data_IF_064433164713
#
_entry.id   IF_064433164713
#
_cell.length_a   1.000
_cell.length_b   1.000
_cell.length_c   1.000
_cell.angle_alpha   90.00
_cell.angle_beta   90.00
_cell.angle_gamma   90.00
#
_symmetry.space_group_name_H-M   'P 1'
#
loop_
_entity.id
_entity.type
_entity.pdbx_description
1 polymer ?
#
# COMPACT_ATOMS: atom_id res chain seq x y z
N UNK A 1 -9.66 -38.32 -5.91
CA UNK A 1 -8.94 -37.52 -6.00
C UNK A 1 -9.50 -36.20 -5.46
N UNK A 2 -10.09 -35.82 -4.31
CA UNK A 2 -10.72 -35.00 -3.77
C UNK A 2 -9.31 -33.42 -3.53
N UNK A 3 -10.02 -32.87 -5.23
CA UNK A 3 -9.33 -31.45 -4.93
C UNK A 3 -9.54 -30.31 -4.36
N UNK A 4 -8.93 -29.85 -3.20
CA UNK A 4 -9.48 -28.94 -2.42
C UNK A 4 -9.97 -27.71 -3.13
N UNK A 5 -11.28 -27.49 -2.58
CA UNK A 5 -11.95 -26.32 -3.31
C UNK A 5 -11.53 -25.54 -2.28
N UNK A 6 -11.14 -24.63 -3.46
CA UNK A 6 -10.62 -22.67 -3.15
C UNK A 6 -11.94 -21.82 -1.94
N UNK A 7 -11.76 -21.84 -0.81
CA UNK A 7 -12.82 -21.62 -0.15
C UNK A 7 -13.13 -20.28 -0.42
N UNK A 8 -12.30 -19.37 -1.23
CA UNK A 8 -12.48 -18.32 -1.85
C UNK A 8 -13.72 -18.07 -3.26
N UNK A 9 -14.28 -19.33 -3.52
CA UNK A 9 -15.27 -19.87 -4.41
C UNK A 9 -16.45 -18.92 -4.30
N UNK A 10 -16.44 -17.40 -4.66
CA UNK A 10 -17.68 -16.37 -4.67
C UNK A 10 -19.49 -16.67 -4.57
N UNK A 11 -20.14 -16.61 -3.76
CA UNK A 11 -21.22 -16.89 -3.64
C UNK A 11 -21.97 -15.36 -4.37
N UNK A 12 -22.68 -15.46 -5.03
CA UNK A 12 -23.26 -14.11 -6.24
C UNK A 12 -23.92 -13.27 -5.12
N UNK A 13 -23.63 -11.81 -5.88
CA UNK A 13 -24.46 -10.63 -5.38
C UNK A 13 -24.38 -9.80 -4.11
N UNK A 14 -24.93 -8.84 -3.56
CA UNK A 14 -24.54 -7.97 -2.23
C UNK A 14 -23.65 -8.65 -1.15
N UNK A 15 -23.95 -9.92 -0.61
CA UNK A 15 -22.97 -10.81 -0.22
C UNK A 15 -21.37 -11.10 -0.41
N UNK A 16 -20.85 -10.94 -2.26
CA UNK A 16 -19.87 -11.16 -2.55
C UNK A 16 -18.98 -9.35 -2.04
N UNK A 17 -19.95 -8.38 -2.42
CA UNK A 17 -19.36 -7.33 -1.86
C UNK A 17 -18.97 -7.50 -0.19
N UNK A 18 -19.62 -7.00 0.74
CA UNK A 18 -19.65 -7.76 1.82
C UNK A 18 -18.53 -8.36 2.27
N UNK A 19 -18.13 -9.43 1.86
CA UNK A 19 -17.09 -10.18 2.14
C UNK A 19 -15.87 -9.53 1.52
N UNK A 20 -16.30 -9.18 0.47
CA UNK A 20 -14.66 -8.61 -0.07
C UNK A 20 -14.34 -7.79 0.95
N UNK A 21 -15.21 -6.66 1.30
CA UNK A 21 -15.04 -5.64 2.42
C UNK A 21 -14.52 -6.22 3.91
N UNK A 22 -14.69 -7.19 4.23
CA UNK A 22 -14.44 -7.93 5.11
C UNK A 22 -13.33 -8.49 5.09
N UNK A 23 -12.53 -9.23 3.76
CA UNK A 23 -10.86 -9.44 3.24
C UNK A 23 -10.56 -8.30 3.37
N UNK A 24 -10.46 -7.32 3.08
CA UNK A 24 -9.72 -5.84 2.83
C UNK A 24 -9.50 -5.35 4.53
N UNK A 25 -10.52 -5.92 5.29
CA UNK A 25 -9.98 -5.15 6.53
C UNK A 25 -9.28 -6.08 7.14
N UNK A 26 -9.43 -7.16 6.89
CA UNK A 26 -8.40 -8.19 7.56
C UNK A 26 -6.92 -8.23 7.08
N UNK A 27 -6.64 -7.72 5.24
CA UNK A 27 -5.58 -7.27 5.15
C UNK A 27 -4.92 -5.91 5.67
N UNK A 28 -5.80 -5.07 5.70
CA UNK A 28 -5.46 -3.70 6.67
C UNK A 28 -5.13 -4.46 8.05
N UNK A 29 -5.76 -4.94 8.83
CA UNK A 29 -5.44 -5.10 10.14
C UNK A 29 -4.38 -6.19 10.28
N UNK A 30 -4.02 -7.22 9.28
CA UNK A 30 -2.80 -7.97 9.23
C UNK A 30 -1.54 -7.03 9.01
N UNK A 31 -1.48 -5.82 7.52
CA UNK A 31 -0.53 -4.85 7.76
C UNK A 31 -0.53 -3.94 8.71
N UNK A 32 -1.49 -3.93 9.63
CA UNK A 32 -0.92 -2.90 11.06
C UNK A 32 -0.52 -3.96 11.92
N UNK A 33 -0.69 -5.16 12.17
CA UNK A 33 -0.24 -5.75 13.34
C UNK A 33 1.45 -6.51 12.95
N UNK A 34 1.65 -6.97 11.58
CA UNK A 34 2.76 -7.11 11.43
C UNK A 34 3.76 -6.30 10.73
N UNK A 35 3.13 -5.28 10.05
CA UNK A 35 4.24 -4.70 9.27
C UNK A 35 4.33 -3.47 9.91
N UNK A 36 5.74 -3.09 10.57
CA UNK A 36 6.36 -2.11 10.82
C UNK A 36 6.33 -0.77 9.83
N UNK A 37 6.94 -1.00 8.67
CA UNK A 37 7.47 0.02 8.11
C UNK A 37 5.92 0.65 7.44
N UNK A 38 4.57 -0.39 6.89
CA UNK A 38 3.59 0.11 7.17
C UNK A 38 2.87 1.53 8.09
N UNK A 39 3.27 0.73 9.32
CA UNK A 39 2.87 1.85 10.57
C UNK A 39 3.17 3.23 10.21
N UNK A 40 4.55 3.20 10.10
CA UNK A 40 5.04 4.31 9.72
C UNK A 40 5.14 5.13 8.42
N UNK A 41 4.27 4.35 7.29
CA UNK A 41 4.43 5.35 6.36
C UNK A 41 2.34 5.42 6.30
N UNK A 42 1.90 4.87 7.01
CA UNK A 42 0.46 5.45 7.92
C UNK A 42 0.54 6.43 8.18
N UNK A 43 1.34 7.14 9.37
CA UNK A 43 1.72 8.40 9.73
C UNK A 43 1.91 9.36 8.92
N UNK A 44 2.83 9.14 8.30
CA UNK A 44 2.83 9.87 6.98
C UNK A 44 2.05 9.99 6.55
N UNK A 45 1.29 9.70 5.68
CA UNK A 45 0.18 9.69 4.79
C UNK A 45 -0.85 10.42 5.51
N UNK A 46 -1.06 10.43 6.98
CA UNK A 46 -2.04 10.71 7.61
C UNK A 46 -1.79 12.28 7.93
N UNK A 47 -0.56 12.27 8.08
CA UNK A 47 -0.24 13.84 8.77
C UNK A 47 0.02 14.95 7.00
N UNK A 48 0.30 13.64 5.93
CA UNK A 48 0.18 14.83 5.07
C UNK A 48 -0.98 15.06 4.10
N UNK A 49 -1.79 13.93 4.25
CA UNK A 49 -3.42 14.31 4.03
C UNK A 49 -4.46 15.38 4.93
N UNK A 50 -3.42 16.04 6.19
CA UNK A 50 -4.21 17.09 6.84
C UNK A 50 -3.59 17.96 6.56
N UNK A 51 -1.82 18.35 6.33
CA UNK A 51 -1.67 18.78 5.55
C UNK A 51 -1.72 19.59 4.59
N UNK A 52 -2.04 18.78 3.48
CA UNK A 52 -2.85 18.80 1.78
C UNK A 52 -4.21 19.43 2.01
N UNK A 53 -4.72 18.72 3.17
CA UNK A 53 -6.45 19.50 3.13
C UNK A 53 -6.09 20.69 4.03
N UNK A 54 -5.13 21.27 4.79
CA UNK A 54 -5.19 22.50 5.60
C UNK A 54 -4.75 23.98 4.17
N UNK A 55 -3.76 23.17 3.50
CA UNK A 55 -3.47 23.98 2.23
C UNK A 55 -4.34 25.11 1.18
N UNK A 56 -4.14 26.08 1.17
CA UNK A 56 -4.79 27.05 0.07
C UNK A 56 -4.50 26.70 -1.06
N UNK A 57 -4.64 25.58 -1.71
CA UNK A 57 -4.65 25.28 -2.97
C UNK A 57 -6.20 24.84 -3.97
N UNK A 58 -6.06 24.58 -5.04
CA UNK A 58 -6.79 23.83 -5.42
C UNK A 58 -7.66 22.42 -5.49
N UNK A 59 -8.77 21.63 -5.45
CA UNK A 59 -9.14 21.11 -4.67
C UNK A 59 -8.54 19.88 -5.79
N UNK A 60 -8.20 20.36 -6.86
CA UNK A 60 -7.69 18.55 -7.39
C UNK A 60 -6.20 18.83 -7.20
N UNK A 61 -5.62 19.91 -6.76
CA UNK A 61 -4.16 19.70 -6.17
C UNK A 61 -4.26 18.93 -5.15
N UNK A 62 -5.47 19.42 -4.40
CA UNK A 62 -5.15 18.16 -2.89
C UNK A 62 -5.49 16.89 -3.10
N UNK A 63 -6.16 16.84 -3.95
CA UNK A 63 -6.67 15.18 -4.51
C UNK A 63 -5.19 14.45 -4.76
N UNK A 64 -4.47 15.50 -6.02
CA UNK A 64 -2.98 14.75 -6.40
C UNK A 64 -1.98 14.34 -4.95
N UNK A 65 -2.13 15.18 -4.07
CA UNK A 65 -1.29 14.92 -2.88
C UNK A 65 -1.39 13.68 -2.27
N UNK A 66 -2.74 13.73 -1.90
CA UNK A 66 -3.34 12.67 -1.17
C UNK A 66 -3.30 11.31 -2.07
N UNK A 67 -3.54 11.34 -3.39
CA UNK A 67 -3.16 10.00 -4.17
C UNK A 67 -1.72 9.79 -3.94
N UNK A 68 -0.85 10.65 -4.18
CA UNK A 68 0.51 9.95 -4.39
C UNK A 68 0.83 9.28 -3.00
N UNK A 69 0.44 10.22 -1.87
CA UNK A 69 0.04 9.18 -0.48
C UNK A 69 -0.21 7.79 -0.14
N UNK A 70 -1.47 7.76 -1.15
CA UNK A 70 -1.94 6.38 -0.76
C UNK A 70 -1.36 5.47 -2.02
N UNK A 71 -1.03 5.97 -2.69
CA UNK A 71 0.00 4.94 -3.70
C UNK A 71 1.35 4.56 -3.51
N UNK A 72 1.77 5.29 -2.03
CA UNK A 72 2.69 4.49 -1.20
C UNK A 72 2.27 3.66 -0.58
N UNK A 73 1.28 3.57 0.26
CA UNK A 73 0.62 2.88 0.93
C UNK A 73 0.09 1.31 0.37
N UNK A 74 -0.07 1.44 -1.15
CA UNK A 74 -0.66 0.14 -2.23
C UNK A 74 0.33 -0.41 -2.53
N UNK A 75 1.77 0.20 -2.65
CA UNK A 75 2.23 -0.23 -3.33
C UNK A 75 3.35 -1.11 -1.85
N UNK A 76 3.10 -0.40 -0.74
CA UNK A 76 3.76 -1.16 0.87
C UNK A 76 3.22 -2.31 0.80
N UNK A 77 1.34 -2.62 0.74
CA UNK A 77 0.60 -3.48 0.92
C UNK A 77 1.15 -4.60 -0.23
N UNK A 78 1.28 -3.94 -1.13
CA UNK A 78 1.45 -5.32 -2.43
C UNK A 78 3.20 -5.84 -2.11
N UNK A 79 4.28 -5.01 -1.08
CA UNK A 79 5.51 -5.34 -1.07
C UNK A 79 5.11 -6.19 0.11
N UNK A 80 4.42 -6.19 0.72
CA UNK A 80 4.17 -7.18 2.06
C UNK A 80 3.52 -8.52 1.86
N UNK A 81 2.72 -7.97 0.82
CA UNK A 81 2.11 -9.17 0.26
C UNK A 81 3.14 -10.53 -0.05
N UNK A 82 4.04 -9.72 -1.27
CA UNK A 82 5.30 -10.66 -1.27
C UNK A 82 6.17 -10.81 -0.59
N UNK A 83 6.79 -10.90 0.28
CA UNK A 83 7.12 -10.98 1.53
C UNK A 83 6.77 -12.10 2.22
N UNK A 84 5.58 -12.02 2.63
CA UNK A 84 4.34 -12.82 3.45
C UNK A 84 4.89 -14.35 2.26
N UNK A 85 4.53 -14.13 1.20
CA UNK A 85 4.72 -15.28 0.08
C UNK A 85 5.76 -15.59 0.08
N UNK A 86 6.99 -15.28 0.04
CA UNK A 86 8.52 -15.60 0.02
C UNK A 86 8.44 -16.09 1.26
N UNK A 87 8.21 -15.98 2.63
CA UNK A 87 8.67 -16.36 3.84
C UNK A 87 7.76 -17.59 4.08
N UNK A 88 6.52 -17.85 3.63
CA UNK A 88 6.01 -19.00 3.55
C UNK A 88 6.36 -20.07 2.63
N UNK A 89 7.64 -19.06 1.86
CA UNK A 89 7.84 -20.62 0.51
C UNK A 89 9.67 -21.23 1.58
N UNK A 90 9.93 -20.73 1.97
CA UNK A 90 11.64 -20.93 2.07
C UNK A 90 11.92 -19.85 3.29
N UNK A 91 12.39 -20.07 4.81
CA UNK A 91 13.11 -19.36 5.67
C UNK A 91 14.52 -19.54 4.80
N UNK A 92 15.29 -20.17 4.28
CA UNK A 92 16.38 -20.75 3.98
C UNK A 92 17.22 -19.17 2.70
N UNK A 93 18.20 -18.47 3.02
CA UNK A 93 18.20 -17.80 2.06
C UNK A 93 18.34 -18.07 0.69
N UNK A 94 17.72 -17.80 0.02
CA UNK A 94 18.04 -18.35 -1.66
C UNK A 94 17.95 -17.49 -2.41
N UNK A 95 18.79 -17.36 -3.28
CA UNK A 95 19.01 -15.51 -4.23
C UNK A 95 18.06 -15.35 -4.79
N UNK A 96 17.05 -16.08 -4.91
CA UNK A 96 15.52 -15.62 -5.27
C UNK A 96 14.42 -15.44 -4.60
N UNK A 97 14.56 -15.59 -3.05
CA UNK A 97 13.88 -15.20 -2.36
C UNK A 97 14.33 -13.63 -1.67
N UNK A 98 16.01 -13.48 -1.53
CA UNK A 98 16.11 -12.20 -1.61
C UNK A 98 16.03 -11.41 -2.77
N UNK A 99 16.09 -11.66 -3.92
CA UNK A 99 15.81 -10.52 -5.23
C UNK A 99 14.39 -9.82 -5.52
N UNK A 100 13.67 -11.14 -4.83
CA UNK A 100 11.94 -11.04 -5.02
C UNK A 100 11.61 -9.56 -4.02
N UNK A 101 11.98 -9.62 -2.46
CA UNK A 101 12.24 -8.45 -1.55
C UNK A 101 12.96 -7.72 -1.73
N UNK A 102 14.52 -7.81 -2.13
CA UNK A 102 14.80 -6.42 -3.11
C UNK A 102 14.23 -5.49 -3.99
N UNK A 103 13.47 -6.25 -5.07
CA UNK A 103 12.33 -5.61 -6.00
C UNK A 103 11.56 -4.93 -5.38
N UNK A 104 10.42 -5.48 -4.70
CA UNK A 104 9.67 -5.36 -3.94
C UNK A 104 9.81 -3.89 -2.31
N UNK A 105 10.74 -3.75 -2.20
CA UNK A 105 11.09 -2.61 -1.40
C UNK A 105 11.94 -1.35 -2.35
N UNK A 106 12.34 -1.88 -3.52
CA UNK A 106 12.32 -0.79 -5.23
C UNK A 106 11.28 -0.35 -5.21
N UNK A 107 10.34 -1.23 -5.21
CA UNK A 107 9.32 -0.51 -5.65
C UNK A 107 8.45 0.59 -4.66
N UNK A 108 8.45 0.35 -3.36
CA UNK A 108 8.06 0.83 -2.03
C UNK A 108 8.96 2.75 -2.51
N UNK A 109 10.60 2.25 -2.64
CA UNK A 109 11.06 3.29 -2.55
C UNK A 109 10.57 4.49 -4.05
N UNK A 110 10.32 3.50 -5.20
CA UNK A 110 9.86 4.48 -6.32
C UNK A 110 8.68 5.34 -6.10
N UNK A 111 7.76 4.49 -5.09
CA UNK A 111 6.54 5.46 -4.64
C UNK A 111 6.68 6.74 -3.95
N UNK A 112 7.75 6.24 -3.17
CA UNK A 112 8.30 7.52 -2.39
C UNK A 112 8.50 8.55 -3.14
N UNK A 113 9.16 8.23 -4.18
CA UNK A 113 10.37 9.32 -4.82
C UNK A 113 9.29 10.03 -5.63
N UNK A 114 7.75 9.69 -6.19
CA UNK A 114 6.89 9.87 -6.76
C UNK A 114 6.44 10.77 -6.14
N UNK A 115 5.76 10.27 -4.53
CA UNK A 115 5.02 11.02 -3.60
C UNK A 115 5.95 12.35 -3.14
N UNK A 116 7.21 12.23 -3.42
CA UNK A 116 8.11 13.53 -2.77
C UNK A 116 7.91 14.73 -4.28
N UNK A 117 8.26 13.91 -5.47
CA UNK A 117 7.85 14.91 -6.59
C UNK A 117 6.90 15.37 -6.77
N UNK A 118 5.93 14.76 -6.49
CA UNK A 118 4.43 15.38 -6.28
C UNK A 118 4.23 16.15 -5.69
N UNK A 119 4.93 16.44 -4.78
CA UNK A 119 4.46 17.61 -3.56
C UNK A 119 5.37 18.56 -3.74
N UNK A 120 6.20 18.34 -4.36
CA UNK A 120 7.50 19.59 -4.42
C UNK A 120 6.55 20.78 -5.37
N UNK A 121 6.48 19.91 -6.88
CA UNK A 121 5.82 20.60 -7.79
C UNK A 121 4.78 21.10 -7.21
N UNK A 122 4.13 20.72 -6.65
CA UNK A 122 2.82 21.37 -6.50
C UNK A 122 3.41 22.82 -5.09
N UNK A 123 4.02 22.29 -4.27
CA UNK A 123 4.28 23.15 -3.19
C UNK A 123 5.25 24.49 -4.19
N UNK A 124 6.13 23.86 -4.79
CA UNK A 124 6.64 24.86 -5.70
C UNK A 124 6.41 25.89 -6.64
N UNK A 125 4.70 25.57 -7.39
CA UNK A 125 3.98 26.22 -7.46
C UNK A 125 3.32 27.05 -7.04
N UNK A 126 3.07 26.50 -6.00
CA UNK A 126 2.18 27.27 -4.79
C UNK A 126 3.00 28.74 -4.12
N UNK A 127 4.34 28.32 -4.16
CA UNK A 127 5.16 29.36 -3.29
C UNK A 127 6.12 30.23 -4.25
N UNK A 128 6.54 29.70 -4.90
CA UNK A 128 7.47 30.56 -6.27
C UNK A 128 6.86 30.73 -7.71
#
# INVERSE_FOLDING_TARGET
MDHPISEFKSKSGLRRIFSAMSYSLDGFKAAWLHEHAFRQELVVVVIGTVVALGLAISPFEKLVLIVALLFVLIVELINSAIEAIVDRISLERHPLSKRAKDLGSAAVMLAFIIAALTWATVLVNRFY
#
